data_IF_645607938254
#
_entry.id   IF_645607938254
#
_cell.length_a   1.000
_cell.length_b   1.000
_cell.length_c   1.000
_cell.angle_alpha   90.00
_cell.angle_beta   90.00
_cell.angle_gamma   90.00
#
_symmetry.space_group_name_H-M   'P 1'
#
loop_
_entity.id
_entity.type
_entity.pdbx_description
1 polymer ?
#
# COMPACT_ATOMS: atom_id res chain seq x y z
N UNK A 1 25.58 -20.63 11.87
CA UNK A 1 25.18 -19.51 10.92
C UNK A 1 24.13 -20.37 10.45
N UNK A 2 22.39 -19.87 11.39
CA UNK A 2 21.63 -20.55 11.35
C UNK A 2 20.68 -20.37 10.38
N UNK A 3 20.04 -21.68 9.89
CA UNK A 3 19.23 -21.31 8.93
C UNK A 3 17.75 -20.46 8.01
N UNK A 4 18.36 -20.48 6.75
CA UNK A 4 17.98 -19.91 5.67
C UNK A 4 17.57 -20.43 4.96
N UNK A 5 16.92 -22.15 5.16
CA UNK A 5 16.48 -23.43 4.54
C UNK A 5 14.65 -22.87 4.95
N UNK A 6 14.12 -22.14 4.34
CA UNK A 6 12.74 -22.13 3.67
C UNK A 6 12.02 -20.56 3.53
N UNK A 7 13.23 -19.59 3.18
CA UNK A 7 12.13 -17.95 2.70
C UNK A 7 11.56 -18.06 0.95
N UNK A 8 11.70 -19.30 0.25
CA UNK A 8 10.63 -18.74 -0.80
C UNK A 8 12.33 -18.61 -2.03
N UNK A 9 11.67 -18.53 -3.53
CA UNK A 9 12.90 -18.14 -4.43
C UNK A 9 12.87 -16.74 -4.50
N UNK A 10 14.31 -16.69 -4.64
CA UNK A 10 14.46 -15.05 -4.99
C UNK A 10 14.42 -14.24 -6.10
N UNK A 11 13.70 -13.71 -6.48
CA UNK A 11 13.30 -13.52 -7.75
C UNK A 11 14.11 -11.56 -7.92
N UNK A 12 14.08 -11.18 -7.04
CA UNK A 12 14.82 -9.95 -7.35
C UNK A 12 16.05 -9.21 -6.01
N UNK A 13 16.29 -7.86 -6.44
CA UNK A 13 16.45 -7.12 -5.26
C UNK A 13 15.84 -5.52 -5.39
N UNK A 14 15.17 -5.07 -4.83
CA UNK A 14 14.77 -3.93 -4.46
C UNK A 14 15.99 -3.06 -3.50
N UNK A 15 16.03 -1.70 -4.43
CA UNK A 15 16.64 -0.64 -3.66
C UNK A 15 15.76 0.54 -3.58
N UNK A 16 16.03 1.35 -2.42
CA UNK A 16 15.63 2.45 -1.74
C UNK A 16 17.18 3.58 -2.09
N UNK A 17 16.90 4.86 -2.65
CA UNK A 17 17.92 6.02 -2.39
C UNK A 17 17.27 7.17 -2.43
N UNK A 18 17.45 7.99 -0.97
CA UNK A 18 17.44 9.08 -1.04
C UNK A 18 18.24 9.81 -0.30
N UNK A 19 17.85 10.98 -0.12
CA UNK A 19 19.09 12.09 -0.12
C UNK A 19 18.09 12.76 1.55
N UNK A 20 18.63 12.32 2.80
CA UNK A 20 18.17 12.63 4.11
C UNK A 20 17.78 14.18 4.07
N UNK A 21 17.32 14.88 4.84
CA UNK A 21 16.88 16.51 5.08
C UNK A 21 17.24 16.76 6.51
N UNK A 22 17.18 15.51 7.28
CA UNK A 22 18.55 15.81 8.91
C UNK A 22 20.07 16.06 8.13
N UNK A 23 20.21 15.64 7.69
CA UNK A 23 21.34 15.52 7.19
C UNK A 23 22.34 15.53 5.57
N UNK A 24 21.51 15.83 5.18
CA UNK A 24 21.52 16.11 3.77
C UNK A 24 22.61 15.04 3.00
N UNK A 25 22.86 13.91 3.33
CA UNK A 25 23.73 12.89 2.60
C UNK A 25 22.57 12.06 2.14
N UNK A 26 22.83 11.54 1.14
CA UNK A 26 22.26 10.55 0.26
C UNK A 26 22.78 9.04 0.93
N UNK A 27 21.48 8.75 1.03
CA UNK A 27 21.48 6.87 1.67
C UNK A 27 20.96 6.29 0.66
N UNK A 28 21.11 4.67 0.56
CA UNK A 28 20.98 3.79 -0.25
C UNK A 28 20.56 2.44 0.94
N UNK A 29 19.48 2.06 0.53
CA UNK A 29 19.14 0.72 1.19
C UNK A 29 18.77 -0.47 0.09
N UNK A 30 18.90 -1.81 0.23
CA UNK A 30 18.81 -2.64 -0.56
C UNK A 30 18.00 -4.25 0.19
N UNK A 31 17.40 -4.37 -0.33
CA UNK A 31 16.44 -5.80 -0.13
C UNK A 31 15.95 -6.94 -0.70
N UNK A 32 16.42 -8.43 -0.30
CA UNK A 32 16.07 -9.34 -1.50
C UNK A 32 14.66 -9.25 -1.44
N UNK A 33 14.15 -9.61 -2.75
CA UNK A 33 12.63 -9.99 -2.89
C UNK A 33 12.57 -11.29 -3.29
N UNK A 34 11.94 -11.74 -2.18
CA UNK A 34 11.61 -13.27 -2.56
C UNK A 34 9.79 -13.53 -3.20
N UNK A 35 9.89 -14.74 -3.61
CA UNK A 35 8.70 -15.02 -4.50
C UNK A 35 7.80 -15.12 -2.94
N UNK A 36 6.50 -14.45 -3.57
CA UNK A 36 5.39 -13.60 -2.22
C UNK A 36 4.81 -15.93 -2.46
N UNK A 37 4.47 -16.81 -1.55
CA UNK A 37 3.69 -17.76 -1.32
C UNK A 37 2.30 -17.09 -1.48
N UNK A 38 1.67 -17.52 -2.60
CA UNK A 38 0.36 -17.18 -2.96
C UNK A 38 -0.89 -17.75 -1.89
N UNK A 39 -0.81 -18.60 -1.30
CA UNK A 39 -1.33 -19.37 -0.13
C UNK A 39 -1.28 -18.44 1.08
N UNK A 40 -0.15 -17.66 1.50
CA UNK A 40 0.11 -16.78 2.51
C UNK A 40 -0.67 -15.41 1.98
N UNK A 41 -1.14 -15.03 3.36
CA UNK A 41 -1.95 -13.37 3.58
C UNK A 41 -0.98 -12.50 3.63
N UNK A 42 -0.84 -11.76 2.93
CA UNK A 42 0.06 -10.37 3.03
C UNK A 42 -0.21 -9.94 4.52
N UNK A 43 0.65 -9.08 5.20
CA UNK A 43 1.43 -8.76 6.32
C UNK A 43 0.42 -7.63 6.23
N UNK A 44 -0.40 -7.16 7.42
CA UNK A 44 -1.38 -6.46 7.59
C UNK A 44 -0.54 -4.79 7.60
N UNK A 45 0.30 -4.49 7.65
CA UNK A 45 1.43 -3.23 7.47
C UNK A 45 2.02 -3.10 6.51
N UNK A 46 2.27 -3.98 5.63
CA UNK A 46 1.84 -3.78 3.53
C UNK A 46 0.38 -3.48 3.35
N UNK A 47 -0.83 -3.87 3.99
CA UNK A 47 -2.01 -4.04 2.95
C UNK A 47 -2.60 -2.56 3.43
N UNK A 48 -2.31 -1.69 4.70
CA UNK A 48 -2.42 -0.80 5.03
C UNK A 48 -1.48 0.61 4.64
N UNK A 49 -0.22 0.10 4.18
CA UNK A 49 0.47 0.92 3.55
C UNK A 49 0.24 1.02 1.87
N UNK A 50 -0.18 0.13 1.55
CA UNK A 50 -0.95 -0.31 -0.05
C UNK A 50 -1.71 0.49 0.12
N UNK A 51 -3.17 0.56 0.61
CA UNK A 51 -4.42 1.03 0.32
C UNK A 51 -4.25 2.76 0.64
N UNK A 52 -3.03 3.15 1.67
CA UNK A 52 -3.11 4.68 1.81
C UNK A 52 -2.35 5.17 0.22
N UNK A 53 -1.49 4.62 -0.63
CA UNK A 53 -0.82 4.30 -1.72
C UNK A 53 -1.87 4.64 -2.72
N UNK A 54 -2.77 4.07 -2.55
CA UNK A 54 -3.78 3.58 -3.79
C UNK A 54 -4.51 4.90 -3.32
N UNK A 55 -5.14 4.81 -2.18
CA UNK A 55 -6.23 6.68 -2.09
C UNK A 55 -4.76 7.55 -2.45
N UNK A 56 -4.00 8.07 -2.09
CA UNK A 56 -3.45 9.08 -3.04
C UNK A 56 -3.12 9.41 -4.34
N UNK A 57 -3.15 7.82 -4.67
CA UNK A 57 -3.22 8.06 -6.07
C UNK A 57 -4.43 8.18 -6.76
N UNK A 58 -5.50 7.96 -6.00
CA UNK A 58 -6.99 7.79 -6.37
C UNK A 58 -7.68 9.37 -6.57
N UNK A 59 -6.90 10.18 -5.44
CA UNK A 59 -7.14 11.58 -5.29
C UNK A 59 -6.22 12.18 -6.05
N UNK A 60 -5.15 11.79 -6.35
CA UNK A 60 -4.07 12.91 -7.49
C UNK A 60 -4.69 12.39 -8.97
N UNK A 61 -5.88 11.39 -9.35
CA UNK A 61 -6.05 11.42 -10.74
C UNK A 61 -5.00 10.50 -11.57
N UNK A 62 -3.92 10.41 -10.78
CA UNK A 62 -2.65 10.10 -11.87
C UNK A 62 -3.02 8.82 -11.72
N UNK A 63 -3.15 8.46 -12.75
CA UNK A 63 -3.32 6.95 -13.84
C UNK A 63 -2.13 6.42 -13.79
N UNK A 64 -1.71 5.54 -13.68
CA UNK A 64 -1.22 4.04 -13.91
C UNK A 64 -1.96 2.93 -13.48
N UNK A 65 -3.50 2.65 -13.82
CA UNK A 65 -3.97 1.61 -13.80
C UNK A 65 -4.77 1.46 -15.24
N UNK A 66 -4.19 1.76 -16.25
CA UNK A 66 -4.96 0.41 -17.28
C UNK A 66 -5.23 -0.81 -16.63
N UNK A 67 -4.68 -2.13 -15.86
CA UNK A 67 -4.77 -3.12 -15.53
C UNK A 67 -5.44 -3.32 -14.15
N UNK A 68 -5.88 -2.20 -13.25
CA UNK A 68 -6.01 -2.61 -11.92
C UNK A 68 -7.63 -1.61 -11.41
N UNK A 69 -8.49 -1.78 -11.52
CA UNK A 69 -9.45 -0.37 -11.71
C UNK A 69 -9.70 -0.17 -9.88
N UNK A 70 -8.75 0.25 -9.39
CA UNK A 70 -9.08 0.86 -8.13
C UNK A 70 -9.48 2.17 -7.89
N UNK A 71 -10.88 1.91 -7.09
CA UNK A 71 -11.69 3.02 -6.94
C UNK A 71 -12.20 3.79 -5.28
N UNK A 72 -12.97 4.12 -5.33
CA UNK A 72 -13.07 4.88 -3.51
C UNK A 72 -13.84 3.89 -3.35
N UNK A 73 -14.77 3.56 -3.86
CA UNK A 73 -15.68 2.25 -3.80
C UNK A 73 -14.85 1.20 -2.96
N UNK A 74 -13.72 0.56 -3.39
CA UNK A 74 -13.07 -0.62 -3.41
C UNK A 74 -12.22 -0.28 -2.10
N UNK A 75 -11.66 1.25 -2.23
CA UNK A 75 -10.57 1.19 -0.90
C UNK A 75 -11.58 1.36 0.30
N UNK A 76 -12.64 1.88 0.31
CA UNK A 76 -13.68 1.60 1.37
C UNK A 76 -13.79 0.45 2.20
N UNK A 77 -13.86 -0.19 1.29
CA UNK A 77 -14.14 -1.89 1.51
C UNK A 77 -12.87 -3.07 2.23
N UNK A 78 -11.80 -2.37 1.58
CA UNK A 78 -10.50 -2.62 2.17
C UNK A 78 -10.08 -2.02 3.19
N UNK A 79 -10.79 -0.49 3.50
CA UNK A 79 -9.96 -0.10 4.52
C UNK A 79 -11.02 -0.36 6.02
N UNK A 80 -12.27 -0.86 5.65
CA UNK A 80 -13.40 -1.50 6.80
C UNK A 80 -12.88 -2.81 7.29
N UNK A 81 -12.59 -3.58 6.15
CA UNK A 81 -12.20 -4.73 6.19
C UNK A 81 -10.78 -4.97 7.26
N UNK A 82 -9.99 -3.86 6.94
CA UNK A 82 -8.19 -3.84 7.97
C UNK A 82 -9.38 -3.67 9.12
N UNK A 83 -9.81 -2.28 9.62
CA UNK A 83 -10.51 -1.80 10.71
C UNK A 83 -11.05 -3.07 11.21
N UNK A 84 -11.76 -3.88 10.84
CA UNK A 84 -12.72 -4.80 11.26
C UNK A 84 -11.60 -6.11 12.14
N UNK A 85 -10.32 -5.81 11.28
CA UNK A 85 -9.22 -6.38 11.64
C UNK A 85 -8.36 -6.10 12.70
N UNK A 86 -8.62 -4.71 13.42
CA UNK A 86 -7.96 -4.55 14.30
C UNK A 86 -6.90 -3.95 13.80
N UNK A 87 -6.29 -3.24 12.57
CA UNK A 87 -5.09 -3.18 12.30
C UNK A 87 -5.46 -1.36 12.66
N UNK A 88 -4.18 -0.73 13.23
CA UNK A 88 -3.91 0.47 13.35
C UNK A 88 -4.10 1.23 12.63
N UNK A 89 -4.65 2.54 12.39
CA UNK A 89 -4.52 3.94 10.97
C UNK A 89 -6.04 3.02 10.10
N UNK A 90 -6.32 1.67 10.16
CA UNK A 90 -7.56 1.78 9.43
C UNK A 90 -8.83 2.49 9.33
N UNK A 91 -8.99 2.44 10.72
CA UNK A 91 -10.66 3.40 11.00
C UNK A 91 -10.55 4.75 10.65
N UNK A 92 -9.13 5.29 10.55
CA UNK A 92 -9.21 6.88 9.81
C UNK A 92 -8.84 6.90 8.95
N UNK A 93 -8.27 5.57 8.12
CA UNK A 93 -7.83 5.86 6.78
C UNK A 93 -9.66 5.46 5.99
N UNK A 94 -10.67 4.49 6.42
CA UNK A 94 -11.81 4.50 6.27
C UNK A 94 -12.66 5.80 6.17
N UNK A 95 -13.06 6.55 7.10
CA UNK A 95 -12.89 7.77 7.33
C UNK A 95 -12.74 9.02 6.06
N UNK A 96 -11.35 8.99 5.86
CA UNK A 96 -10.83 9.64 4.71
C UNK A 96 -11.11 9.42 3.44
N UNK A 97 -11.72 8.14 3.07
CA UNK A 97 -12.05 7.44 2.04
C UNK A 97 -13.57 8.18 1.56
N UNK A 98 -14.30 8.04 2.66
CA UNK A 98 -15.71 8.38 2.89
C UNK A 98 -16.07 9.96 3.27
N UNK A 99 -14.87 10.90 3.08
CA UNK A 99 -14.46 12.18 3.02
C UNK A 99 -14.85 12.66 1.33
N UNK A 100 -13.75 11.32 1.01
CA UNK A 100 -13.35 12.16 -0.63
C UNK A 100 -14.28 11.81 -1.33
N UNK A 101 -15.11 10.33 -0.79
CA UNK A 101 -16.61 9.98 -1.27
C UNK A 101 -17.69 11.09 -1.62
N UNK A 102 -17.59 11.84 -0.59
CA UNK A 102 -18.51 12.78 -0.33
C UNK A 102 -18.21 14.44 -1.01
N UNK A 103 -16.85 14.90 -1.04
CA UNK A 103 -16.35 15.64 -1.56
C UNK A 103 -16.22 15.57 -3.28
N UNK A 104 -16.14 14.30 -3.47
CA UNK A 104 -16.53 14.28 -5.38
C UNK A 104 -17.61 14.15 -5.93
N UNK A 105 -18.05 15.35 -6.52
CA UNK A 105 -19.63 15.93 -6.78
C UNK A 105 -19.84 14.54 -7.54
N UNK A 106 -21.07 14.16 -7.16
CA UNK A 106 -21.77 13.20 -8.25
C UNK A 106 -22.05 13.76 -9.82
N UNK A 107 -21.03 13.00 -10.62
CA UNK A 107 -21.23 13.96 -12.01
C UNK A 107 -21.64 13.10 -12.59
N UNK A 108 -23.26 14.49 -12.40
CA UNK A 108 -24.59 14.37 -12.95
C UNK A 108 -24.39 13.31 -14.71
N UNK A 109 -24.73 12.54 -14.93
CA UNK A 109 -25.69 12.32 -15.97
C UNK A 109 -26.46 12.40 -16.05
#
# INVERSE_FOLDING_TARGET
>A
MEQLADLGEVIGTAGLRWTSPADGRTHEAAAELVAADPAAAAATSIEIAALAADFAQVLKGAAPYADRPVDLASLRERAVALDAAGVEGAGELAELVEAAERATPSQGR
#
